data_IF_434469487957
#
_entry.id   IF_434469487957
#
_cell.length_a   1.000
_cell.length_b   1.000
_cell.length_c   1.000
_cell.angle_alpha   90.00
_cell.angle_beta   90.00
_cell.angle_gamma   90.00
#
_symmetry.space_group_name_H-M   'P 1'
#
loop_
_entity.id
_entity.type
_entity.pdbx_description
1 polymer ?
#
# COMPACT_ATOMS: atom_id res chain seq x y z
N UNK A 1 16.22 7.18 -9.57
CA UNK A 1 15.41 6.23 -9.51
C UNK A 1 15.30 6.43 -10.76
N UNK A 2 14.71 4.86 -10.96
CA UNK A 2 13.77 4.65 -12.79
C UNK A 2 12.84 3.85 -12.15
N UNK A 3 12.19 3.37 -11.00
CA UNK A 3 11.23 2.86 -10.69
C UNK A 3 10.86 3.53 -9.28
N UNK A 4 9.53 4.28 -9.45
CA UNK A 4 8.87 4.63 -8.13
C UNK A 4 7.67 4.43 -8.07
N UNK A 5 7.09 3.90 -6.81
CA UNK A 5 5.96 2.97 -6.24
C UNK A 5 5.72 4.31 -5.05
N UNK A 6 4.29 5.16 -6.00
CA UNK A 6 3.81 5.86 -4.73
C UNK A 6 2.42 5.74 -4.27
N UNK A 7 2.20 5.34 -3.36
CA UNK A 7 0.99 5.15 -2.30
C UNK A 7 0.20 6.24 -1.86
N UNK A 8 0.34 7.24 -1.72
CA UNK A 8 0.38 8.46 -0.57
C UNK A 8 0.06 9.76 -1.67
N UNK A 9 0.36 10.22 -2.63
CA UNK A 9 0.16 11.28 -3.38
C UNK A 9 0.62 12.35 -2.60
N UNK A 10 -0.30 13.37 -3.02
CA UNK A 10 0.33 15.03 -2.42
C UNK A 10 1.92 15.00 -2.36
N UNK A 11 2.16 15.86 -1.21
CA UNK A 11 3.99 16.01 -0.99
C UNK A 11 4.96 15.18 -1.48
N UNK A 12 4.64 13.36 -1.04
CA UNK A 12 5.43 13.08 -1.12
C UNK A 12 5.61 12.34 -2.64
N UNK A 13 4.61 12.33 -3.79
CA UNK A 13 4.48 12.28 -5.02
C UNK A 13 5.24 13.32 -5.83
N UNK A 14 5.18 14.37 -5.23
CA UNK A 14 6.29 15.34 -5.69
C UNK A 14 7.74 15.14 -5.43
N UNK A 15 7.84 14.88 -4.27
CA UNK A 15 9.49 14.39 -4.02
C UNK A 15 9.92 12.88 -4.85
N UNK A 16 9.14 12.36 -4.95
CA UNK A 16 9.71 10.90 -5.41
C UNK A 16 9.32 11.34 -7.25
N UNK A 17 8.76 12.53 -7.71
CA UNK A 17 8.74 12.69 -9.00
C UNK A 17 10.14 13.52 -9.57
N UNK A 18 10.81 14.66 -8.25
CA UNK A 18 11.89 14.78 -8.19
C UNK A 18 12.99 14.23 -8.58
N UNK A 19 12.94 13.31 -7.66
CA UNK A 19 13.69 12.01 -7.58
C UNK A 19 14.07 11.25 -8.39
N UNK A 20 13.25 11.03 -9.78
CA UNK A 20 12.84 10.10 -10.73
C UNK A 20 13.88 10.11 -11.50
N UNK A 21 14.47 9.25 -12.45
CA UNK A 21 15.64 9.23 -13.23
C UNK A 21 15.36 9.76 -14.99
N UNK A 22 15.70 10.26 -15.59
CA UNK A 22 15.27 10.28 -17.25
C UNK A 22 14.86 8.84 -17.08
N UNK A 23 14.05 9.02 -17.94
CA UNK A 23 13.00 7.67 -18.22
C UNK A 23 12.59 6.31 -17.65
N UNK A 24 12.13 7.37 -16.35
CA UNK A 24 11.52 6.65 -14.86
C UNK A 24 10.08 6.44 -14.96
N UNK A 25 9.82 5.31 -14.22
CA UNK A 25 8.05 4.95 -14.20
C UNK A 25 7.65 5.41 -12.98
N UNK A 26 6.92 6.34 -12.82
CA UNK A 26 6.13 6.46 -11.34
C UNK A 26 4.94 5.45 -11.59
N UNK A 27 4.18 4.79 -10.75
CA UNK A 27 3.33 3.75 -10.78
C UNK A 27 2.62 4.64 -9.32
N UNK A 28 1.02 5.21 -9.28
CA UNK A 28 0.48 5.54 -8.24
C UNK A 28 -0.72 4.84 -7.96
N UNK A 29 -0.80 4.57 -6.90
CA UNK A 29 -1.65 4.08 -6.26
C UNK A 29 -2.46 4.45 -5.09
N UNK A 30 -3.82 4.55 -4.50
CA UNK A 30 -4.15 4.80 -3.46
C UNK A 30 -4.17 6.86 -3.45
N UNK A 31 -4.28 7.46 -2.17
CA UNK A 31 -4.40 9.04 -1.90
C UNK A 31 -4.68 9.34 -1.09
N UNK A 32 -3.57 8.35 0.09
CA UNK A 32 -3.81 8.64 1.75
C UNK A 32 -3.61 10.07 1.72
N UNK A 33 -2.75 10.94 1.65
CA UNK A 33 -2.72 12.30 1.72
C UNK A 33 -3.46 13.28 1.07
N UNK A 34 -3.38 13.33 -0.32
CA UNK A 34 -4.27 13.82 -1.12
C UNK A 34 -4.81 12.81 -2.42
N UNK A 35 -5.82 13.79 -3.21
CA UNK A 35 -6.33 13.35 -4.44
C UNK A 35 -5.78 13.70 -5.41
N UNK A 36 -5.14 14.83 -5.52
CA UNK A 36 -3.87 16.09 -6.60
C UNK A 36 -2.54 15.46 -5.97
N UNK A 37 -1.97 15.97 -7.16
CA UNK A 37 -0.51 15.47 -7.37
C UNK A 37 0.03 17.18 -8.38
N UNK A 38 0.82 17.80 -7.94
CA UNK A 38 1.23 18.73 -8.40
C UNK A 38 3.30 17.99 -8.95
N UNK A 39 3.43 18.55 -10.59
CA UNK A 39 4.56 18.07 -10.76
C UNK A 39 4.94 19.27 -12.08
N UNK A 40 6.38 19.34 -12.31
CA UNK A 40 6.48 19.81 -13.47
C UNK A 40 6.51 19.28 -14.86
N UNK A 41 5.65 20.39 -15.59
CA UNK A 41 5.28 19.10 -16.70
C UNK A 41 6.57 19.37 -17.46
N UNK A 42 7.14 20.20 -17.79
CA UNK A 42 8.77 20.27 -17.97
C UNK A 42 9.22 19.37 -18.18
N UNK A 43 9.79 19.55 -16.66
CA UNK A 43 10.37 18.35 -16.44
C UNK A 43 10.08 16.60 -16.57
N UNK A 44 8.68 16.68 -16.52
CA UNK A 44 8.27 15.47 -17.32
C UNK A 44 8.72 14.87 -18.54
N UNK A 45 8.63 16.11 -19.16
CA UNK A 45 9.19 15.84 -21.18
C UNK A 45 10.74 15.87 -20.90
N UNK A 46 11.71 16.48 -20.41
CA UNK A 46 13.01 16.39 -20.42
C UNK A 46 12.96 15.41 -20.30
N UNK A 47 12.68 14.84 -18.93
CA UNK A 47 12.91 13.26 -18.06
C UNK A 47 12.40 12.07 -18.90
N UNK A 48 11.27 12.44 -20.10
CA UNK A 48 11.07 11.28 -20.54
C UNK A 48 9.98 10.24 -19.57
N UNK A 49 9.61 10.91 -18.58
CA UNK A 49 9.21 9.81 -17.62
C UNK A 49 7.60 9.62 -17.85
N UNK A 50 7.33 8.12 -17.96
CA UNK A 50 6.10 7.77 -17.41
C UNK A 50 5.23 7.68 -16.63
N UNK A 51 4.09 8.20 -16.11
CA UNK A 51 2.92 7.99 -15.32
C UNK A 51 2.03 6.88 -15.39
N UNK A 52 2.24 6.20 -14.85
CA UNK A 52 0.86 5.09 -14.67
C UNK A 52 0.14 5.25 -13.38
N UNK A 53 -0.94 4.39 -13.47
CA UNK A 53 -2.08 4.49 -12.26
C UNK A 53 -2.92 3.51 -12.23
N UNK A 54 -3.02 2.83 -11.19
CA UNK A 54 -3.52 1.75 -10.88
C UNK A 54 -4.44 1.71 -9.46
N UNK A 55 -5.91 1.04 -9.64
CA UNK A 55 -7.24 1.10 -8.46
C UNK A 55 -6.60 -0.16 -7.73
N UNK A 56 -7.76 -0.60 -7.63
CA UNK A 56 -8.17 -1.65 -7.34
C UNK A 56 -7.61 -2.71 -8.09
N UNK A 57 -7.55 -3.65 -7.15
CA UNK A 57 -6.42 -5.65 -7.59
C UNK A 57 -7.60 -6.45 -8.28
N UNK A 58 -7.43 -6.53 -8.97
CA UNK A 58 -8.22 -7.61 -9.93
C UNK A 58 -8.00 -9.05 -9.27
N UNK A 59 -8.89 -10.12 -8.98
CA UNK A 59 -8.90 -11.00 -8.95
C UNK A 59 -7.72 -12.18 -9.27
N UNK A 60 -7.28 -12.19 -10.59
CA UNK A 60 -5.87 -12.90 -11.23
C UNK A 60 -4.72 -12.34 -10.40
N UNK A 61 -4.59 -10.77 -10.29
CA UNK A 61 -3.90 -10.33 -9.51
C UNK A 61 -3.51 -10.64 -7.59
N UNK A 62 -4.39 -10.80 -7.43
CA UNK A 62 -4.60 -11.59 -6.00
C UNK A 62 -3.96 -12.99 -5.52
N UNK A 63 -4.79 -13.79 -7.01
CA UNK A 63 -3.84 -15.12 -7.09
C UNK A 63 -2.65 -15.16 -7.29
N UNK A 64 -1.81 -14.26 -8.08
CA UNK A 64 -0.27 -13.94 -8.37
C UNK A 64 0.37 -13.67 -7.33
N UNK A 65 -0.17 -12.53 -6.55
CA UNK A 65 0.11 -12.28 -5.52
C UNK A 65 0.40 -12.83 -4.35
N UNK A 66 -0.59 -14.08 -4.37
CA UNK A 66 -0.79 -14.89 -3.18
C UNK A 66 0.24 -16.16 -3.72
N UNK A 67 0.45 -16.48 -4.93
CA UNK A 67 1.36 -17.19 -5.28
C UNK A 67 2.83 -16.74 -4.96
N UNK A 68 3.15 -15.60 -4.76
CA UNK A 68 4.37 -14.95 -4.45
C UNK A 68 4.55 -14.82 -2.96
N UNK A 69 3.41 -14.96 -1.90
CA UNK A 69 3.51 -15.23 -0.58
C UNK A 69 4.61 -16.12 -0.09
N UNK A 70 5.74 -15.42 1.16
CA UNK A 70 6.39 -16.71 1.46
C UNK A 70 7.51 -16.44 0.70
N UNK A 71 7.84 -16.68 -0.74
CA UNK A 71 8.97 -16.76 -1.58
C UNK A 71 9.27 -15.80 -2.11
N UNK A 72 8.87 -14.26 -2.63
CA UNK A 72 9.39 -13.15 -2.77
C UNK A 72 9.04 -12.32 -2.18
N UNK A 73 7.91 -12.17 -1.39
CA UNK A 73 7.85 -11.25 -0.21
C UNK A 73 6.59 -11.95 1.08
N UNK A 74 7.00 -10.69 1.93
CA UNK A 74 5.98 -11.16 3.45
C UNK A 74 5.75 -9.84 3.67
N UNK A 75 4.51 -9.64 4.06
CA UNK A 75 3.30 -8.40 4.66
C UNK A 75 4.38 -7.85 5.98
N UNK A 76 5.02 -7.03 6.11
CA UNK A 76 5.41 -6.67 7.76
C UNK A 76 3.90 -6.61 8.92
N UNK A 77 3.52 -7.31 9.53
CA UNK A 77 2.55 -7.27 10.30
C UNK A 77 2.98 -6.60 11.47
N UNK A 78 2.31 -5.60 12.31
CA UNK A 78 2.45 -5.32 13.63
C UNK A 78 2.42 -6.12 15.10
N UNK A 79 3.25 -5.92 15.93
CA UNK A 79 3.72 -6.98 16.35
C UNK A 79 2.43 -6.99 17.93
N UNK A 80 1.68 -6.14 18.15
CA UNK A 80 0.66 -6.04 19.06
C UNK A 80 -0.48 -6.65 17.93
N UNK A 81 -1.52 -7.95 18.73
CA UNK A 81 -2.71 -8.41 18.06
C UNK A 81 -3.71 -7.05 18.90
N UNK A 82 -4.71 -6.56 18.03
CA UNK A 82 -5.42 -5.94 18.98
C UNK A 82 -6.73 -6.51 19.36
N UNK A 83 -7.17 -6.60 20.09
CA UNK A 83 -9.02 -7.18 20.10
C UNK A 83 -9.39 -6.59 19.87
N UNK A 84 -10.92 -7.04 19.21
CA UNK A 84 -11.96 -5.93 18.69
C UNK A 84 -12.41 -5.02 19.44
N UNK A 85 -12.25 -4.71 20.99
CA UNK A 85 -12.97 -3.88 21.33
C UNK A 85 -11.66 -2.48 21.54
N UNK A 86 -10.38 -3.43 21.15
CA UNK A 86 -9.90 -2.02 20.74
C UNK A 86 -9.30 -1.44 19.45
N UNK A 87 -10.26 -1.76 18.81
CA UNK A 87 -10.37 -0.83 17.39
C UNK A 87 -10.29 0.18 17.11
N UNK A 88 -10.91 1.03 18.18
CA UNK A 88 -11.00 2.90 18.22
C UNK A 88 -9.60 3.61 18.26
N UNK A 89 -8.74 2.38 19.28
CA UNK A 89 -7.07 3.15 19.36
C UNK A 89 -6.41 2.49 18.39
N UNK A 90 -6.51 1.25 17.88
CA UNK A 90 -5.74 0.87 16.60
C UNK A 90 -5.92 1.74 15.30
N UNK A 91 -7.04 2.20 15.37
CA UNK A 91 -7.20 3.35 14.48
C UNK A 91 -6.72 4.74 14.60
N UNK A 92 -6.80 5.32 15.69
CA UNK A 92 -6.09 6.16 16.30
C UNK A 92 -4.56 6.03 15.90
N UNK A 93 -3.80 4.90 16.24
CA UNK A 93 -2.43 4.84 16.09
C UNK A 93 -1.98 4.41 14.95
N UNK A 94 -2.78 4.06 13.79
CA UNK A 94 -2.54 4.23 12.32
C UNK A 94 -2.72 5.54 12.19
N UNK A 95 -3.46 6.18 12.37
CA UNK A 95 -3.74 7.42 11.72
C UNK A 95 -2.65 8.69 12.14
N UNK A 96 -2.21 8.50 13.22
CA UNK A 96 -0.78 9.06 13.80
C UNK A 96 0.55 8.45 13.41
N UNK A 97 0.79 7.31 12.55
CA UNK A 97 1.66 6.20 12.06
C UNK A 97 2.91 5.74 12.85
N UNK A 98 2.03 5.20 14.40
CA UNK A 98 2.95 5.25 15.36
C UNK A 98 3.14 3.83 15.06
N UNK A 99 2.21 2.75 14.36
CA UNK A 99 2.31 1.23 14.38
C UNK A 99 3.21 1.01 13.58
N UNK A 100 3.91 -0.11 13.37
CA UNK A 100 5.22 -0.61 12.15
C UNK A 100 4.54 -2.04 11.85
N UNK A 101 3.89 -1.76 10.95
CA UNK A 101 3.34 -2.92 9.25
C UNK A 101 1.93 -2.36 9.79
N UNK A 102 1.44 -4.06 9.09
CA UNK A 102 -0.13 -4.08 8.76
C UNK A 102 -0.65 -4.12 10.53
N UNK A 103 -1.82 -3.58 10.84
CA UNK A 103 -2.58 -4.24 12.55
C UNK A 103 -3.14 -5.13 11.92
N UNK A 104 -2.95 -6.07 12.81
CA UNK A 104 -4.30 -6.98 12.81
C UNK A 104 -5.08 -6.92 14.03
N UNK A 105 -6.57 -6.82 13.60
CA UNK A 105 -7.36 -7.04 14.91
C UNK A 105 -8.15 -8.56 14.90
N UNK A 106 -8.32 -8.92 15.90
CA UNK A 106 -8.91 -10.20 16.29
C UNK A 106 -10.41 -9.82 16.39
N UNK A 107 -11.06 -10.63 15.73
CA UNK A 107 -12.52 -10.22 15.78
C UNK A 107 -13.65 -11.45 16.25
N UNK A 108 -12.51 -12.75 16.58
CA UNK A 108 -13.02 -13.80 17.18
C UNK A 108 -11.72 -14.90 17.77
N UNK A 109 -12.52 -14.98 18.93
CA UNK A 109 -11.41 -16.18 19.71
C UNK A 109 -10.96 -17.57 18.89
N UNK A 110 -12.40 -18.03 18.31
CA UNK A 110 -11.93 -19.44 17.46
C UNK A 110 -12.41 -18.73 16.05
N UNK A 111 -11.62 -19.49 15.22
CA UNK A 111 -12.25 -19.35 13.61
C UNK A 111 -13.60 -20.50 13.66
N UNK A 112 -14.34 -19.88 13.21
CA UNK A 112 -15.91 -20.32 13.16
C UNK A 112 -15.85 -20.95 12.35
N UNK A 113 -16.83 -22.33 12.49
CA UNK A 113 -16.64 -23.59 11.93
C UNK A 113 -16.92 -23.90 10.53
N UNK A 114 -17.81 -22.61 9.79
CA UNK A 114 -18.10 -22.30 8.44
C UNK A 114 -17.11 -21.84 7.73
N UNK A 115 -15.99 -20.86 8.47
CA UNK A 115 -15.08 -20.26 8.18
C UNK A 115 -14.03 -21.23 7.40
N UNK A 116 -13.60 -21.99 8.83
CA UNK A 116 -12.74 -23.26 8.56
C UNK A 116 -13.12 -24.10 7.59
N UNK A 117 -14.13 -24.51 7.24
CA UNK A 117 -14.68 -25.27 6.04
C UNK A 117 -14.36 -24.56 4.63
N UNK A 118 -13.66 -23.20 4.47
CA UNK A 118 -13.72 -22.31 3.45
C UNK A 118 -11.95 -22.93 3.26
N UNK A 119 -11.39 -23.19 4.06
CA UNK A 119 -9.93 -23.11 3.74
C UNK A 119 -9.02 -24.53 3.76
N UNK A 120 -9.57 -25.52 3.99
CA UNK A 120 -9.26 -26.96 3.69
C UNK A 120 -9.64 -27.24 2.24
#
# INVERSE_FOLDING_TARGET
MHIICDMLRGPVFSAGFGAAAREGVIVSAGWQLDRFVEYNSASASIKEITLDHTHLETIPGIHAATELYGRVFKPTVHEDIYEFEDLPRALAEMQENVQTGIPIIRVAKEMPEAVAKLID
#
